data_IF_949107853283
#
_entry.id   IF_949107853283
#
_cell.length_a   1.000
_cell.length_b   1.000
_cell.length_c   1.000
_cell.angle_alpha   90.00
_cell.angle_beta   90.00
_cell.angle_gamma   90.00
#
_symmetry.space_group_name_H-M   'P 1'
#
loop_
_entity.id
_entity.type
_entity.pdbx_description
1 polymer ?
#
# COMPACT_ATOMS: atom_id res chain seq x y z
N UNK A 1 37.07 6.93 21.47
CA UNK A 1 35.75 6.28 20.78
C UNK A 1 35.67 4.74 20.67
N UNK A 2 34.80 4.07 20.65
CA UNK A 2 35.31 2.91 21.02
C UNK A 2 35.23 2.26 19.53
N UNK A 3 36.34 1.39 19.08
CA UNK A 3 36.43 1.11 17.74
C UNK A 3 35.57 0.17 17.27
N UNK A 4 34.88 -0.87 18.31
CA UNK A 4 34.12 -1.78 17.80
C UNK A 4 32.26 -0.95 17.82
N UNK A 5 32.32 -0.34 18.57
CA UNK A 5 30.79 0.89 18.39
C UNK A 5 31.19 1.49 17.08
N UNK A 6 32.22 1.84 16.37
CA UNK A 6 32.51 2.95 14.88
C UNK A 6 32.02 1.12 13.69
N UNK A 7 32.35 0.08 13.70
CA UNK A 7 32.63 -0.35 12.61
C UNK A 7 31.20 -1.28 12.51
N UNK A 8 30.64 -1.42 13.83
CA UNK A 8 28.92 -1.78 13.83
C UNK A 8 27.84 -0.84 13.24
N UNK A 9 28.02 0.83 13.43
CA UNK A 9 27.49 1.67 13.41
C UNK A 9 28.01 1.85 11.61
N UNK A 10 29.04 1.76 11.11
CA UNK A 10 29.37 1.79 9.37
C UNK A 10 28.62 0.47 8.84
N UNK A 11 28.81 -0.28 9.46
CA UNK A 11 28.04 -2.05 8.74
C UNK A 11 26.72 -1.53 8.85
N UNK A 12 25.78 -1.04 9.73
CA UNK A 12 24.49 -0.65 9.83
C UNK A 12 24.23 0.34 8.71
N UNK A 13 24.84 1.12 8.79
CA UNK A 13 24.65 2.76 7.52
C UNK A 13 24.67 1.78 6.35
N UNK A 14 25.96 1.09 6.35
CA UNK A 14 25.82 0.26 4.64
C UNK A 14 25.13 -0.46 4.01
N UNK A 15 24.19 -1.13 5.53
CA UNK A 15 22.95 -2.44 4.98
C UNK A 15 21.97 -1.46 4.72
N UNK A 16 22.05 -0.11 5.42
CA UNK A 16 20.62 1.03 5.66
C UNK A 16 20.51 1.38 4.05
N UNK A 17 21.81 1.96 3.63
CA UNK A 17 22.02 2.44 2.07
C UNK A 17 21.61 1.55 0.91
N UNK A 18 22.40 0.65 1.04
CA UNK A 18 21.74 -0.48 0.55
C UNK A 18 20.41 -1.04 -0.19
N UNK A 19 19.81 -1.31 1.01
CA UNK A 19 18.65 -1.55 1.04
C UNK A 19 17.56 -0.60 0.80
N UNK A 20 18.29 1.08 1.08
CA UNK A 20 17.00 2.18 0.55
C UNK A 20 17.57 2.60 -0.79
N UNK A 21 18.45 1.98 -1.38
CA UNK A 21 18.88 1.76 -2.84
C UNK A 21 18.46 1.28 -3.81
N UNK A 22 17.95 -0.18 -3.31
CA UNK A 22 17.03 -0.94 -3.45
C UNK A 22 15.93 -0.56 -3.62
N UNK A 23 15.19 -0.54 -2.48
CA UNK A 23 13.45 -0.17 -2.54
C UNK A 23 13.41 1.42 -3.49
N UNK A 24 14.50 1.79 -3.98
CA UNK A 24 14.14 3.33 -4.98
C UNK A 24 14.16 2.69 -6.63
N UNK A 25 15.20 1.27 -6.19
CA UNK A 25 14.64 0.91 -7.47
C UNK A 25 14.39 0.22 -7.99
N UNK A 26 13.52 -1.04 -7.33
CA UNK A 26 12.35 -1.44 -6.81
C UNK A 26 10.76 -0.58 -7.57
N UNK A 27 10.96 0.83 -6.37
CA UNK A 27 9.67 1.43 -7.05
C UNK A 27 9.91 2.31 -8.00
N UNK A 28 10.98 2.95 -8.96
CA UNK A 28 11.38 2.89 -10.07
C UNK A 28 11.10 2.04 -11.26
N UNK A 29 11.03 1.00 -11.01
CA UNK A 29 11.15 0.17 -12.06
C UNK A 29 9.56 -0.25 -11.81
N UNK A 30 8.71 -0.46 -11.18
CA UNK A 30 7.36 -0.59 -11.05
C UNK A 30 6.64 0.82 -11.33
N UNK A 31 6.81 1.73 -10.91
CA UNK A 31 6.33 3.06 -11.72
C UNK A 31 6.30 3.43 -13.47
N UNK A 32 7.70 3.04 -13.67
CA UNK A 32 8.23 2.48 -15.05
C UNK A 32 7.42 1.83 -16.15
N UNK A 33 7.32 0.68 -15.51
CA UNK A 33 6.13 -0.57 -15.99
C UNK A 33 4.62 -0.11 -16.31
N UNK A 34 3.95 0.47 -14.82
CA UNK A 34 2.99 0.67 -14.64
C UNK A 34 2.79 1.97 -15.55
N UNK A 35 3.44 2.69 -16.12
CA UNK A 35 3.41 3.78 -17.23
C UNK A 35 3.64 3.30 -18.24
N UNK A 36 3.83 2.34 -18.82
CA UNK A 36 3.94 1.74 -19.75
C UNK A 36 2.70 0.56 -19.73
N UNK A 37 2.48 0.08 -18.98
CA UNK A 37 1.35 -1.00 -19.43
C UNK A 37 0.05 -0.01 -18.90
N UNK A 38 0.04 1.20 -18.61
CA UNK A 38 -1.14 2.09 -18.64
C UNK A 38 -1.53 2.33 -19.87
N UNK A 39 -0.43 2.57 -20.66
CA UNK A 39 -0.32 2.59 -22.50
C UNK A 39 -0.75 1.81 -23.09
N UNK A 40 -0.99 0.48 -22.46
CA UNK A 40 -0.96 -0.12 -23.81
C UNK A 40 -1.92 -1.36 -22.93
N UNK A 41 -2.52 -0.77 -22.18
CA UNK A 41 -3.71 -1.91 -21.62
C UNK A 41 -5.06 -0.73 -21.26
N UNK A 42 -6.00 -1.72 -21.62
CA UNK A 42 -7.34 -0.99 -21.09
C UNK A 42 -7.47 -1.16 -20.09
N UNK A 43 -8.44 -0.31 -19.39
CA UNK A 43 -8.74 -0.13 -17.96
C UNK A 43 -9.08 -1.40 -17.59
N UNK A 44 -10.15 -2.04 -18.00
CA UNK A 44 -10.74 -3.02 -18.44
C UNK A 44 -9.77 -4.00 -17.77
N UNK A 45 -8.32 -3.93 -18.63
CA UNK A 45 -7.86 -5.36 -18.08
C UNK A 45 -7.02 -5.07 -16.64
N UNK A 46 -7.09 -4.30 -16.30
CA UNK A 46 -6.44 -3.59 -14.93
C UNK A 46 -7.06 -4.02 -13.85
N UNK A 47 -8.98 -3.69 -14.37
CA UNK A 47 -10.16 -3.67 -12.97
C UNK A 47 -9.86 -5.43 -12.89
N UNK A 48 -10.48 -6.36 -14.05
CA UNK A 48 -10.62 -7.44 -14.61
C UNK A 48 -9.58 -8.02 -13.63
N UNK A 49 -8.20 -8.08 -13.75
CA UNK A 49 -7.08 -8.28 -12.92
C UNK A 49 -7.01 -8.15 -11.51
N UNK A 50 -7.38 -6.79 -11.03
CA UNK A 50 -7.39 -6.06 -10.05
C UNK A 50 -8.64 -7.09 -8.74
N UNK A 51 -9.60 -7.72 -9.90
CA UNK A 51 -10.52 -8.29 -9.49
C UNK A 51 -10.23 -9.46 -9.21
N UNK A 52 -9.56 -10.12 -10.18
CA UNK A 52 -8.78 -11.74 -9.67
C UNK A 52 -7.80 -11.59 -8.38
N UNK A 53 -7.25 -10.88 -9.11
CA UNK A 53 -6.10 -10.54 -7.31
C UNK A 53 -6.87 -10.43 -6.26
N UNK A 54 -7.93 -9.65 -5.99
CA UNK A 54 -8.54 -9.51 -4.65
C UNK A 54 -8.35 -11.04 -4.23
N UNK A 55 -9.65 -12.27 -4.88
CA UNK A 55 -9.48 -13.66 -4.71
C UNK A 55 -8.12 -14.31 -4.50
N UNK A 56 -7.23 -14.35 -5.45
CA UNK A 56 -5.72 -14.89 -4.80
C UNK A 56 -5.27 -14.03 -3.56
N UNK A 57 -5.54 -12.75 -3.37
CA UNK A 57 -4.75 -12.21 -1.99
C UNK A 57 -5.79 -12.80 -0.68
N UNK A 58 -7.52 -12.83 -0.87
CA UNK A 58 -8.11 -13.72 -0.21
C UNK A 58 -7.80 -14.78 0.66
N UNK A 59 -7.71 -15.79 -0.75
CA UNK A 59 -7.22 -17.27 -0.71
C UNK A 59 -6.12 -17.29 -0.15
N UNK A 60 -4.85 -16.45 -0.78
CA UNK A 60 -3.11 -15.91 0.01
C UNK A 60 -3.26 -16.26 1.72
N UNK A 61 -4.31 -15.17 2.16
CA UNK A 61 -4.12 -15.02 3.48
C UNK A 61 -5.15 -16.38 4.38
N UNK A 62 -5.87 -17.31 3.74
CA UNK A 62 -6.50 -18.47 4.41
C UNK A 62 -5.72 -19.40 4.10
N UNK A 63 -4.64 -19.44 3.11
CA UNK A 63 -3.78 -20.87 2.24
C UNK A 63 -2.49 -20.55 3.14
N UNK A 64 -2.27 -19.46 4.17
CA UNK A 64 -0.53 -19.52 4.84
C UNK A 64 -1.43 -19.87 6.14
N UNK A 65 -2.98 -19.92 6.92
CA UNK A 65 -2.70 -20.73 8.05
C UNK A 65 -2.56 -19.79 9.27
N UNK A 66 -1.73 -19.09 9.58
CA UNK A 66 -0.72 -18.08 10.23
C UNK A 66 0.39 -19.14 10.58
N UNK A 67 0.66 -20.59 10.13
CA UNK A 67 1.14 -21.47 10.89
C UNK A 67 3.11 -20.44 10.19
N UNK A 68 3.30 -20.02 9.09
CA UNK A 68 4.43 -19.17 9.05
C UNK A 68 5.32 -18.36 10.47
N UNK A 69 3.51 -17.85 10.35
CA UNK A 69 4.41 -16.22 11.94
C UNK A 69 4.39 -17.21 13.42
N UNK A 70 4.21 -18.56 13.06
CA UNK A 70 3.87 -19.85 14.16
C UNK A 70 5.12 -20.46 14.35
N UNK A 71 6.00 -20.28 13.69
CA UNK A 71 7.31 -21.16 13.34
C UNK A 71 8.43 -20.12 13.88
N UNK A 72 8.21 -19.12 12.79
CA UNK A 72 8.95 -17.99 13.34
C UNK A 72 8.77 -17.73 14.48
N UNK A 73 7.44 -16.95 15.69
CA UNK A 73 7.66 -16.96 16.68
C UNK A 73 8.04 -18.31 17.97
N UNK A 74 8.26 -19.10 17.83
CA UNK A 74 8.98 -20.41 18.43
C UNK A 74 10.39 -20.08 18.51
N UNK A 75 10.67 -20.02 19.29
CA UNK A 75 11.79 -19.76 20.39
C UNK A 75 13.04 -21.06 20.36
N UNK A 76 12.81 -22.08 20.33
CA UNK A 76 13.79 -23.24 20.02
C UNK A 76 14.01 -23.43 18.71
N UNK A 77 14.48 -24.62 19.01
CA UNK A 77 15.14 -24.92 17.19
C UNK A 77 13.52 -25.81 16.99
N UNK A 78 13.55 -25.60 14.96
CA UNK A 78 12.47 -26.24 14.42
C UNK A 78 12.48 -27.24 14.41
N UNK A 79 12.13 -28.13 14.60
CA UNK A 79 12.22 -29.77 14.08
C UNK A 79 11.86 -29.85 12.64
N UNK A 80 11.90 -30.69 11.73
CA UNK A 80 11.75 -31.02 10.28
C UNK A 80 10.89 -31.84 10.13
N UNK A 81 10.03 -31.93 11.33
CA UNK A 81 8.77 -32.79 11.60
C UNK A 81 7.75 -31.56 11.21
N UNK A 82 8.07 -30.45 12.03
CA UNK A 82 7.58 -29.33 11.81
C UNK A 82 7.37 -28.19 10.78
N UNK A 83 8.24 -28.39 9.78
CA UNK A 83 8.55 -27.81 8.54
C UNK A 83 7.75 -28.93 7.63
N UNK A 84 8.09 -29.90 7.61
CA UNK A 84 7.10 -31.30 6.68
C UNK A 84 5.74 -31.04 6.58
N UNK A 85 5.09 -30.94 7.86
CA UNK A 85 3.66 -30.48 8.87
C UNK A 85 3.54 -29.67 8.75
N UNK A 86 3.65 -28.57 8.20
CA UNK A 86 3.39 -26.79 7.98
C UNK A 86 3.35 -27.16 6.43
N UNK A 87 4.25 -27.52 5.46
CA UNK A 87 4.58 -27.77 4.53
C UNK A 87 3.57 -28.28 3.60
N UNK A 88 2.71 -29.68 4.35
CA UNK A 88 2.17 -30.45 3.81
C UNK A 88 0.67 -29.73 4.38
N UNK A 89 0.41 -29.54 5.22
CA UNK A 89 -1.11 -28.81 6.00
C UNK A 89 -1.04 -27.76 4.73
N UNK A 90 -0.18 -26.42 5.05
CA UNK A 90 -0.35 -25.36 3.72
C UNK A 90 -0.39 -26.13 2.09
N UNK A 91 0.30 -26.83 1.68
CA UNK A 91 -0.28 -27.71 0.47
C UNK A 91 -1.46 -27.94 -0.15
N UNK A 92 -1.86 -28.79 0.92
CA UNK A 92 -3.39 -29.69 1.37
C UNK A 92 -4.28 -28.40 1.38
N UNK A 93 -4.09 -27.27 1.89
CA UNK A 93 -4.66 -26.09 2.31
C UNK A 93 -4.68 -25.30 0.83
N UNK A 94 -3.47 -24.91 0.04
CA UNK A 94 -3.82 -24.09 -0.77
C UNK A 94 -3.95 -25.56 -1.84
N UNK A 95 -3.91 -26.77 -2.00
CA UNK A 95 -4.91 -27.27 -3.54
C UNK A 95 -6.52 -27.22 -2.92
N UNK A 96 -6.73 -27.25 -1.91
CA UNK A 96 -8.43 -27.21 -1.55
C UNK A 96 -8.70 -25.67 -1.88
N UNK A 97 -8.08 -24.94 -2.05
CA UNK A 97 -8.03 -23.05 -2.22
C UNK A 97 -8.15 -23.21 -3.71
N UNK A 98 -7.24 -23.93 -4.64
CA UNK A 98 -6.81 -23.63 -5.77
C UNK A 98 -8.68 -24.45 -6.53
N UNK A 99 -8.79 -25.25 -6.05
CA UNK A 99 -9.87 -26.51 -6.54
C UNK A 99 -11.01 -25.54 -6.19
N UNK A 100 -11.69 -24.90 -4.85
CA UNK A 100 -12.63 -23.97 -4.73
C UNK A 100 -12.79 -22.36 -5.78
N UNK A 101 -11.31 -22.19 -5.87
CA UNK A 101 -11.45 -21.30 -7.27
C UNK A 101 -11.81 -21.42 -8.17
N UNK A 102 -10.65 -22.68 -8.58
CA UNK A 102 -11.04 -23.41 -10.01
C UNK A 102 -12.85 -23.66 -10.19
N UNK A 103 -13.36 -23.85 -9.41
CA UNK A 103 -14.71 -24.33 -9.33
C UNK A 103 -16.04 -22.94 -9.57
N UNK A 104 -15.29 -21.95 -8.54
CA UNK A 104 -15.93 -21.01 -8.48
C UNK A 104 -15.61 -19.83 -9.87
N UNK A 105 -14.75 -19.98 -10.62
CA UNK A 105 -14.75 -19.05 -11.87
C UNK A 105 -15.85 -18.78 -12.32
N UNK A 106 -16.68 -19.80 -13.14
CA UNK A 106 -17.83 -19.64 -13.54
C UNK A 106 -18.63 -18.26 -12.96
N UNK A 107 -19.01 -18.20 -11.23
CA UNK A 107 -19.72 -17.83 -10.56
C UNK A 107 -19.09 -16.45 -10.34
N UNK A 108 -18.04 -16.14 -10.35
CA UNK A 108 -16.77 -14.75 -10.44
C UNK A 108 -16.94 -14.57 -11.67
N UNK A 109 -16.69 -15.04 -12.67
CA UNK A 109 -17.26 -14.38 -14.17
C UNK A 109 -18.68 -13.71 -14.64
N UNK A 110 -19.79 -14.58 -13.79
CA UNK A 110 -20.70 -13.94 -14.31
C UNK A 110 -21.43 -12.77 -13.33
N UNK A 111 -20.95 -12.78 -12.12
CA UNK A 111 -21.10 -11.82 -10.86
C UNK A 111 -20.40 -10.40 -11.20
N UNK A 112 -19.45 -10.57 -11.88
CA UNK A 112 -18.42 -9.38 -12.00
C UNK A 112 -18.15 -8.94 -13.68
N UNK A 113 -19.17 -9.67 -14.27
CA UNK A 113 -19.07 -9.51 -15.49
C UNK A 113 -17.89 -9.54 -16.48
N UNK A 114 -17.29 -10.61 -16.20
CA UNK A 114 -15.88 -10.97 -17.16
C UNK A 114 -16.39 -11.67 -18.12
N UNK A 115 -15.53 -11.59 -19.05
CA UNK A 115 -15.31 -12.02 -20.92
C UNK A 115 -14.92 -14.01 -20.20
N UNK A 116 -15.98 -14.65 -21.30
CA UNK A 116 -15.26 -16.18 -21.30
C UNK A 116 -13.81 -16.27 -21.37
N UNK A 117 -12.93 -15.18 -21.95
CA UNK A 117 -11.73 -15.76 -22.23
C UNK A 117 -11.21 -14.82 -20.74
N UNK A 118 -11.16 -14.20 -20.54
CA UNK A 118 -10.97 -13.79 -18.66
C UNK A 118 -11.30 -14.84 -17.48
N UNK A 119 -12.58 -15.09 -17.76
CA UNK A 119 -12.83 -16.76 -17.35
C UNK A 119 -11.80 -17.48 -16.91
N UNK A 120 -11.29 -17.68 -17.98
CA UNK A 120 -10.57 -18.63 -18.82
C UNK A 120 -8.90 -18.79 -17.75
N UNK A 121 -8.52 -17.05 -18.17
CA UNK A 121 -7.44 -16.09 -17.45
C UNK A 121 -7.33 -16.71 -15.88
N UNK A 122 -8.60 -15.87 -15.40
CA UNK A 122 -8.99 -16.10 -13.77
C UNK A 122 -8.75 -17.53 -13.11
N UNK A 123 -9.16 -18.35 -14.29
CA UNK A 123 -8.81 -20.27 -13.87
C UNK A 123 -7.83 -20.42 -13.59
N UNK A 124 -7.07 -19.97 -14.87
CA UNK A 124 -5.63 -20.75 -14.96
C UNK A 124 -4.83 -19.86 -13.42
N UNK A 125 -5.17 -18.75 -13.05
CA UNK A 125 -4.17 -18.15 -12.02
C UNK A 125 -4.81 -19.16 -10.46
N UNK A 126 -5.52 -19.93 -10.82
CA UNK A 126 -5.33 -21.01 -9.46
C UNK A 126 -4.50 -21.61 -9.15
N UNK A 127 -3.48 -21.81 -9.69
CA UNK A 127 -2.16 -22.63 -9.75
C UNK A 127 -1.18 -21.97 -9.11
N UNK A 128 -1.68 -20.32 -8.68
CA UNK A 128 -0.85 -19.59 -7.53
C UNK A 128 -0.94 -19.82 -5.79
N UNK A 129 -2.16 -20.29 -5.81
CA UNK A 129 -2.48 -21.15 -4.43
C UNK A 129 -1.81 -22.16 -4.16
N UNK A 130 -1.36 -22.86 -5.34
CA UNK A 130 -0.04 -24.04 -4.93
C UNK A 130 1.39 -23.48 -4.83
N UNK A 131 2.01 -22.86 -5.70
CA UNK A 131 2.82 -22.01 -5.43
C UNK A 131 3.14 -21.45 -4.12
N UNK A 132 2.37 -20.82 -3.55
CA UNK A 132 2.40 -20.23 -2.27
C UNK A 132 2.93 -21.19 -1.26
N UNK A 133 2.04 -22.48 -0.89
CA UNK A 133 2.69 -22.88 -0.13
C UNK A 133 4.15 -23.73 -0.09
N UNK A 134 4.50 -23.76 -1.25
CA UNK A 134 5.84 -24.55 -1.82
C UNK A 134 6.81 -23.20 -1.27
N UNK A 135 6.45 -22.14 -1.55
CA UNK A 135 7.56 -21.00 -0.73
C UNK A 135 7.79 -20.89 0.45
N UNK A 136 6.78 -20.98 0.71
CA UNK A 136 7.00 -20.47 3.02
C UNK A 136 7.88 -21.24 3.34
N UNK A 137 8.56 -22.91 3.52
CA UNK A 137 8.76 -23.14 4.30
C UNK A 137 10.50 -22.62 4.20
N UNK A 138 10.97 -22.46 2.75
CA UNK A 138 12.39 -21.64 2.15
C UNK A 138 12.31 -20.63 2.91
N UNK A 139 10.95 -19.49 2.96
CA UNK A 139 10.81 -18.11 3.35
C UNK A 139 11.84 -17.99 5.01
N UNK A 140 10.67 -19.52 5.46
CA UNK A 140 10.78 -19.47 6.81
C UNK A 140 12.00 -20.06 7.84
N UNK A 141 12.23 -20.65 6.67
CA UNK A 141 13.92 -20.81 6.81
C UNK A 141 15.00 -19.96 6.92
N UNK A 142 14.96 -19.19 6.16
CA UNK A 142 15.34 -17.49 6.03
C UNK A 142 15.39 -16.76 7.00
N UNK A 143 13.99 -16.44 7.44
CA UNK A 143 13.75 -15.57 7.95
C UNK A 143 14.15 -16.29 9.66
N UNK A 144 14.19 -16.74 9.82
CA UNK A 144 14.52 -17.54 10.75
C UNK A 144 16.39 -17.73 11.10
N UNK A 145 16.92 -17.40 10.22
CA UNK A 145 18.86 -17.36 9.58
C UNK A 145 18.94 -16.48 10.19
N UNK A 146 17.44 -15.23 10.05
CA UNK A 146 17.98 -13.71 9.65
C UNK A 146 18.21 -13.50 8.28
N UNK A 147 18.47 -14.24 7.27
CA UNK A 147 18.80 -13.58 5.75
C UNK A 147 18.24 -12.71 4.97
N UNK A 148 17.54 -11.79 5.75
CA UNK A 148 16.58 -10.44 5.08
C UNK A 148 17.12 -10.08 3.54
N UNK A 149 18.97 -10.35 3.66
CA UNK A 149 19.55 -9.24 2.30
C UNK A 149 18.85 -10.78 0.83
N UNK A 150 19.31 -11.87 1.52
CA UNK A 150 18.68 -13.29 0.34
C UNK A 150 17.40 -12.83 0.28
N UNK A 151 16.16 -12.99 1.11
CA UNK A 151 14.79 -12.64 0.90
C UNK A 151 14.33 -11.62 -0.20
N UNK A 152 15.04 -10.10 0.32
CA UNK A 152 14.90 -9.20 -0.96
C UNK A 152 15.49 -9.10 -2.10
N UNK A 153 17.05 -10.02 -2.34
CA UNK A 153 17.29 -10.31 -3.11
C UNK A 153 16.57 -11.53 -4.42
N UNK A 154 15.97 -11.73 -3.74
CA UNK A 154 14.34 -13.20 -4.26
C UNK A 154 13.35 -12.07 -4.36
N UNK A 155 12.73 -11.14 -3.79
CA UNK A 155 11.89 -10.31 -4.00
C UNK A 155 12.01 -9.71 -5.15
N UNK A 156 13.32 -8.99 -5.41
CA UNK A 156 13.28 -7.81 -6.73
C UNK A 156 13.49 -8.72 -7.89
N UNK A 157 13.81 -9.76 -7.97
CA UNK A 157 14.02 -10.22 -8.67
C UNK A 157 12.44 -11.04 -9.34
N UNK A 158 12.17 -11.60 -8.50
CA UNK A 158 10.75 -11.75 -9.06
C UNK A 158 10.17 -10.34 -9.33
N UNK A 159 9.99 -9.58 -8.67
CA UNK A 159 9.50 -8.38 -9.75
C UNK A 159 9.80 -7.94 -10.59
N UNK A 160 10.85 -8.26 -11.05
CA UNK A 160 11.67 -7.23 -11.83
C UNK A 160 10.83 -8.72 -13.15
N UNK A 161 10.97 -9.80 -12.74
CA UNK A 161 10.46 -10.48 -13.53
C UNK A 161 9.15 -10.23 -14.33
N UNK A 162 8.27 -10.46 -13.18
CA UNK A 162 6.85 -10.16 -12.87
C UNK A 162 6.85 -8.81 -14.18
N UNK A 163 7.40 -7.50 -13.47
CA UNK A 163 7.17 -6.91 -14.75
C UNK A 163 7.42 -6.54 -15.86
N UNK A 164 8.77 -7.52 -16.65
CA UNK A 164 9.31 -7.59 -17.62
C UNK A 164 8.66 -8.34 -18.65
N UNK A 165 7.92 -9.63 -17.94
CA UNK A 165 7.27 -10.55 -18.65
C UNK A 165 5.64 -9.76 -18.78
N UNK A 166 4.92 -8.84 -18.13
CA UNK A 166 3.84 -8.40 -17.86
C UNK A 166 4.27 -7.44 -19.28
N UNK A 167 5.06 -6.32 -19.60
CA UNK A 167 5.40 -5.81 -20.21
C UNK A 167 5.54 -6.43 -21.86
N UNK A 168 6.33 -7.45 -21.68
CA UNK A 168 6.59 -7.99 -22.79
C UNK A 168 4.85 -9.04 -23.53
N UNK A 169 4.18 -9.34 -22.43
CA UNK A 169 2.92 -9.85 -22.96
C UNK A 169 1.88 -9.15 -23.12
N UNK A 170 2.17 -7.94 -22.43
CA UNK A 170 1.29 -6.40 -23.29
C UNK A 170 1.49 -6.32 -24.37
N UNK A 171 2.29 -6.17 -25.10
CA UNK A 171 2.55 -5.94 -26.52
C UNK A 171 2.25 -7.45 -26.68
N UNK A 172 2.73 -8.06 -26.97
CA UNK A 172 1.73 -9.28 -27.71
C UNK A 172 0.27 -9.99 -27.78
N UNK A 173 0.08 -9.61 -26.77
CA UNK A 173 -1.25 -10.25 -26.21
C UNK A 173 -2.70 -9.23 -25.18
N UNK A 174 -2.07 -8.31 -24.82
CA UNK A 174 -3.28 -7.21 -24.07
C UNK A 174 -3.33 -7.81 -22.88
N UNK A 175 -4.69 -7.05 -22.66
CA UNK A 175 -5.41 -7.43 -21.70
C UNK A 175 -5.14 -8.39 -20.07
N UNK A 176 -6.07 -9.18 -19.89
CA UNK A 176 -6.09 -9.67 -18.25
C UNK A 176 -4.43 -10.30 -18.59
N UNK A 177 -4.28 -11.12 -19.76
CA UNK A 177 -3.85 -12.16 -19.77
C UNK A 177 -2.15 -11.89 -19.46
N UNK A 178 -1.99 -10.67 -20.17
CA UNK A 178 -0.41 -9.88 -19.54
C UNK A 178 -0.44 -9.86 -18.14
N UNK A 179 -1.30 -9.38 -17.83
CA UNK A 179 -1.24 -8.98 -16.39
C UNK A 179 -1.30 -10.55 -15.62
N UNK A 180 -1.63 -11.19 -15.54
CA UNK A 180 -1.59 -12.74 -15.20
C UNK A 180 -0.69 -13.75 -15.34
N UNK A 181 0.08 -13.67 -16.35
CA UNK A 181 0.87 -14.19 -16.95
C UNK A 181 2.25 -13.57 -16.40
N UNK A 182 2.32 -12.36 -16.21
CA UNK A 182 4.15 -11.63 -15.72
C UNK A 182 3.63 -11.89 -14.16
N UNK A 183 2.44 -12.07 -13.41
CA UNK A 183 2.32 -12.38 -12.09
C UNK A 183 2.87 -14.06 -11.74
N UNK A 184 2.25 -15.07 -12.30
CA UNK A 184 2.86 -16.38 -12.49
C UNK A 184 4.10 -16.57 -12.89
N UNK A 185 5.11 -15.89 -13.95
CA UNK A 185 6.39 -16.26 -14.10
C UNK A 185 7.11 -15.17 -12.64
N UNK A 186 6.78 -14.11 -12.15
CA UNK A 186 7.22 -13.23 -10.90
C UNK A 186 7.35 -14.76 -10.10
N UNK A 187 6.10 -15.43 -9.46
CA UNK A 187 5.82 -16.22 -8.99
C UNK A 187 6.69 -17.30 -8.71
N UNK A 188 6.82 -17.77 -10.03
CA UNK A 188 7.73 -19.30 -10.63
C UNK A 188 9.47 -19.15 -10.07
N UNK A 189 9.60 -17.52 -10.13
CA UNK A 189 11.04 -17.16 -10.21
C UNK A 189 11.33 -17.04 -8.66
N UNK A 190 10.07 -16.33 -7.55
CA UNK A 190 10.31 -16.16 -6.57
C UNK A 190 10.58 -17.48 -5.99
N UNK A 191 9.47 -19.24 -6.34
CA UNK A 191 9.71 -20.21 -5.81
C UNK A 191 11.07 -20.58 -6.19
N UNK A 192 11.38 -20.61 -7.67
CA UNK A 192 12.92 -21.39 -7.82
C UNK A 192 13.94 -20.60 -7.06
N UNK A 193 14.09 -19.44 -6.98
CA UNK A 193 15.23 -18.97 -6.33
C UNK A 193 14.74 -19.22 -4.56
N UNK A 194 14.10 -19.05 -3.81
CA UNK A 194 13.90 -19.71 -2.96
C UNK A 194 14.07 -20.81 -2.52
N UNK A 195 13.77 -22.16 -3.21
CA UNK A 195 14.80 -23.48 -3.62
C UNK A 195 15.96 -23.23 -2.99
N UNK A 196 16.69 -22.57 -4.26
CA UNK A 196 18.02 -22.68 -4.24
C UNK A 196 18.55 -21.52 -3.56
N UNK A 197 18.07 -20.66 -2.59
CA UNK A 197 18.22 -20.32 -1.35
C UNK A 197 18.50 -20.74 -0.25
N UNK A 198 17.76 -21.80 -0.28
CA UNK A 198 17.43 -22.17 1.29
C UNK A 198 17.00 -23.77 1.05
N UNK A 199 18.14 -24.44 0.37
CA UNK A 199 17.72 -26.03 0.10
C UNK A 199 17.06 -27.17 1.39
N UNK A 200 16.77 -28.47 0.91
CA UNK A 200 16.06 -29.15 2.29
C UNK A 200 14.73 -29.66 2.26
N UNK A 201 14.09 -30.82 0.90
CA UNK A 201 12.82 -30.38 0.99
C UNK A 201 12.27 -31.81 2.18
N UNK A 202 11.42 -31.20 2.83
CA UNK A 202 11.27 -31.41 4.79
C UNK A 202 10.30 -32.72 4.63
N UNK A 203 10.31 -33.28 2.94
CA UNK A 203 9.34 -34.51 2.55
C UNK A 203 7.59 -33.92 2.78
N UNK A 204 7.02 -35.04 2.93
CA UNK A 204 5.42 -35.04 2.97
C UNK A 204 5.15 -35.73 4.64
N UNK A 205 4.22 -34.95 5.27
CA UNK A 205 3.58 -35.81 6.75
C UNK A 205 3.32 -34.25 7.64
N UNK A 206 2.35 -35.47 8.18
CA UNK A 206 1.56 -34.28 9.25
C UNK A 206 1.34 -34.95 11.07
N UNK A 207 1.69 -34.14 11.88
CA UNK A 207 2.11 -34.29 13.02
C UNK A 207 0.86 -33.32 13.94
N UNK A 208 -0.37 -34.16 14.24
CA UNK A 208 -1.42 -33.72 15.01
C UNK A 208 -0.81 -32.43 16.10
N UNK A 209 -0.02 -33.12 16.76
CA UNK A 209 0.46 -32.15 17.68
C UNK A 209 1.29 -30.79 17.13
N UNK A 210 2.13 -30.66 16.46
CA UNK A 210 2.60 -29.88 15.86
C UNK A 210 1.43 -28.73 15.16
N UNK A 211 0.62 -29.55 14.61
CA UNK A 211 -0.93 -28.67 13.67
C UNK A 211 -1.26 -27.96 15.09
N UNK A 212 -2.00 -28.54 15.83
CA UNK A 212 -2.72 -27.98 16.92
C UNK A 212 -2.31 -26.87 17.72
N UNK A 213 -0.64 -27.04 18.24
CA UNK A 213 0.07 -25.91 18.80
C UNK A 213 0.22 -25.23 17.62
N UNK A 214 0.76 -24.79 16.41
CA UNK A 214 0.59 -23.79 15.45
C UNK A 214 -0.25 -23.21 15.48
N UNK A 215 -1.61 -24.03 14.91
CA UNK A 215 -3.06 -23.26 14.52
C UNK A 215 -3.82 -22.12 15.90
N UNK A 216 -3.16 -22.92 17.19
CA UNK A 216 -3.79 -21.90 18.13
C UNK A 216 -3.18 -20.75 18.17
N UNK A 217 -1.62 -20.43 17.40
CA UNK A 217 -0.90 -19.31 17.88
C UNK A 217 -1.09 -18.62 16.57
N UNK A 218 -1.46 -19.20 15.44
CA UNK A 218 -1.83 -18.61 14.09
C UNK A 218 -3.08 -17.92 13.48
N UNK A 219 -3.91 -18.59 13.94
CA UNK A 219 -5.62 -18.38 13.64
C UNK A 219 -6.14 -16.57 14.06
N UNK A 220 -5.32 -15.88 15.39
CA UNK A 220 -5.54 -14.56 16.24
C UNK A 220 -5.01 -13.79 15.00
N UNK A 221 -3.51 -13.90 14.48
CA UNK A 221 -2.97 -13.00 13.42
C UNK A 221 -3.32 -13.47 12.35
N UNK A 222 -3.98 -14.53 11.98
CA UNK A 222 -4.35 -14.62 10.22
C UNK A 222 -6.10 -13.39 10.53
N UNK A 223 -6.50 -13.47 11.55
CA UNK A 223 -8.05 -12.94 11.14
C UNK A 223 -7.57 -11.14 11.46
N UNK A 224 -6.57 -10.91 12.11
CA UNK A 224 -6.11 -9.31 11.61
C UNK A 224 -6.13 -9.02 10.54
N UNK A 225 -5.06 -9.77 10.10
CA UNK A 225 -4.55 -10.05 8.37
C UNK A 225 -5.54 -9.89 7.68
N UNK A 226 -6.90 -10.97 7.93
CA UNK A 226 -7.33 -11.06 6.93
C UNK A 226 -8.87 -9.55 7.14
N UNK A 227 -9.17 -8.92 7.82
CA UNK A 227 -9.33 -7.68 8.60
C UNK A 227 -8.56 -6.45 7.91
N UNK A 228 -7.90 -6.50 7.80
CA UNK A 228 -6.79 -5.83 7.38
C UNK A 228 -6.96 -5.51 6.03
N UNK A 229 -7.05 -6.95 5.26
CA UNK A 229 -7.01 -6.92 3.86
C UNK A 229 -8.39 -6.71 3.44
N UNK A 230 -9.91 -6.87 3.95
CA UNK A 230 -10.66 -6.37 3.68
C UNK A 230 -11.02 -5.09 3.59
N UNK A 231 -10.39 -4.16 4.08
CA UNK A 231 -10.40 -2.56 4.31
C UNK A 231 -9.54 -1.86 3.20
N UNK A 232 -8.66 -2.66 2.29
CA UNK A 232 -7.99 -2.32 1.60
C UNK A 232 -8.33 -2.36 -0.17
N UNK A 233 -8.84 -3.73 0.37
CA UNK A 233 -8.75 -4.82 -0.99
C UNK A 233 -10.53 -4.85 -1.50
N UNK A 234 -11.57 -4.39 -0.48
CA UNK A 234 -13.02 -4.71 -0.58
C UNK A 234 -13.33 -4.16 -1.84
N UNK A 235 -12.58 -2.63 -2.39
CA UNK A 235 -13.02 -1.55 -3.30
C UNK A 235 -13.24 -2.46 -4.90
N UNK A 236 -11.99 -3.62 -5.18
CA UNK A 236 -12.18 -4.51 -6.53
C UNK A 236 -13.10 -5.10 -6.47
N UNK A 237 -13.65 -6.02 -5.45
CA UNK A 237 -13.96 -6.84 -5.15
C UNK A 237 -16.00 -6.42 -5.48
N UNK A 238 -16.56 -5.21 -4.52
CA UNK A 238 -17.55 -4.72 -4.52
C UNK A 238 -17.49 -3.72 -5.57
N UNK A 239 -16.72 -2.91 -5.97
CA UNK A 239 -17.12 -2.43 -7.07
C UNK A 239 -16.92 -2.63 -8.42
N UNK A 240 -16.47 -3.65 -8.71
CA UNK A 240 -16.72 -4.80 -9.63
C UNK A 240 -17.53 -6.13 -9.69
N UNK A 241 -18.40 -5.87 -9.14
CA UNK A 241 -19.38 -6.80 -8.79
C UNK A 241 -20.52 -5.55 -9.20
N UNK A 242 -20.64 -4.27 -8.64
CA UNK A 242 -21.78 -3.39 -9.01
C UNK A 242 -21.50 -2.57 -9.75
N UNK A 243 -20.33 -1.76 -10.63
CA UNK A 243 -20.34 -1.72 -11.66
C UNK A 243 -18.93 -2.09 -13.01
N UNK A 244 -18.62 -3.30 -12.58
CA UNK A 244 -17.93 -4.05 -13.50
C UNK A 244 -16.22 -3.72 -13.73
N UNK A 245 -15.84 -4.52 -14.52
CA UNK A 245 -14.27 -4.39 -14.79
C UNK A 245 -13.49 -2.96 -14.68
N UNK A 246 -14.43 -2.56 -15.65
CA UNK A 246 -13.62 -0.97 -16.42
C UNK A 246 -14.04 -0.22 -15.16
N UNK A 247 -15.15 0.12 -14.45
CA UNK A 247 -15.06 1.16 -13.18
C UNK A 247 -13.48 0.74 -12.11
N UNK A 248 -13.56 -0.38 -11.54
CA UNK A 248 -12.52 -1.13 -10.87
C UNK A 248 -11.05 -0.39 -11.18
N UNK A 249 -11.07 -0.47 -13.09
CA UNK A 249 -9.90 0.03 -13.35
C UNK A 249 -9.48 1.54 -12.84
N UNK A 250 -10.81 2.43 -13.68
CA UNK A 250 -10.60 3.76 -13.15
C UNK A 250 -10.02 3.86 -11.85
N UNK A 251 -11.38 3.30 -11.03
CA UNK A 251 -11.39 3.86 -9.81
C UNK A 251 -9.74 3.26 -9.00
N UNK A 252 -9.13 2.15 -9.20
CA UNK A 252 -7.85 1.70 -9.17
C UNK A 252 -6.97 2.81 -8.94
N UNK A 253 -6.74 2.76 -10.83
CA UNK A 253 -5.62 4.16 -11.10
C UNK A 253 -6.18 5.31 -10.54
N UNK A 254 -6.99 6.11 -10.39
CA UNK A 254 -7.63 7.33 -9.86
C UNK A 254 -6.91 7.71 -8.60
N UNK A 255 -7.01 6.23 -8.04
CA UNK A 255 -6.40 6.19 -6.48
C UNK A 255 -5.06 6.21 -5.88
N UNK A 256 -4.05 5.01 -7.12
CA UNK A 256 -2.87 4.86 -7.01
C UNK A 256 -2.22 6.34 -7.81
N UNK A 257 -3.11 7.10 -8.36
CA UNK A 257 -2.67 8.00 -8.76
C UNK A 257 -2.74 9.28 -7.86
N UNK A 258 -3.30 9.50 -7.05
CA UNK A 258 -4.18 10.20 -6.34
C UNK A 258 -3.31 10.17 -4.37
N UNK A 259 -2.43 8.55 -4.38
CA UNK A 259 -2.03 8.73 -3.08
C UNK A 259 -0.46 8.81 -3.30
N UNK A 260 -0.21 9.22 -4.57
CA UNK A 260 1.33 9.08 -4.84
C UNK A 260 2.60 10.33 -3.78
N UNK A 261 1.82 11.69 -3.51
CA UNK A 261 2.13 12.45 -2.49
C UNK A 261 2.24 11.80 -0.96
N UNK A 262 1.31 11.19 -0.45
CA UNK A 262 1.00 10.57 0.43
C UNK A 262 2.10 9.19 0.76
N UNK A 263 2.26 8.45 -0.23
CA UNK A 263 3.62 7.62 -0.06
C UNK A 263 4.96 7.85 -0.22
N UNK A 264 4.95 9.40 -0.95
CA UNK A 264 6.51 9.93 -1.04
C UNK A 264 6.56 10.21 0.45
N UNK A 265 5.78 10.79 1.18
CA UNK A 265 6.04 11.41 2.64
C UNK A 265 5.99 10.22 3.79
N UNK A 266 5.17 9.40 3.35
CA UNK A 266 5.03 7.92 4.59
C UNK A 266 6.62 7.24 4.59
N UNK A 267 7.38 7.55 3.30
CA UNK A 267 8.89 6.92 3.21
C UNK A 267 9.81 7.53 4.33
N UNK A 268 9.16 8.28 4.41
CA UNK A 268 10.36 9.83 5.28
C UNK A 268 9.94 9.61 6.81
N UNK A 269 8.60 8.92 6.99
CA UNK A 269 7.88 9.22 8.28
C UNK A 269 8.29 7.72 9.55
N UNK A 270 9.29 7.23 8.74
CA UNK A 270 9.63 5.67 9.40
C UNK A 270 10.33 6.10 10.67
N UNK A 271 10.74 6.96 11.26
CA UNK A 271 11.44 7.29 12.60
C UNK A 271 10.55 7.81 13.53
N UNK A 272 9.44 8.50 13.21
CA UNK A 272 7.73 9.24 14.21
C UNK A 272 8.08 8.27 15.22
N UNK A 273 7.91 6.87 15.25
CA UNK A 273 7.60 5.67 16.48
C UNK A 273 8.10 5.67 17.22
N UNK A 274 9.66 5.24 17.24
CA UNK A 274 10.47 5.16 18.02
C UNK A 274 10.51 6.51 18.97
N UNK A 275 10.21 7.95 18.33
CA UNK A 275 11.06 9.18 18.85
C UNK A 275 8.85 9.28 19.44
N UNK A 276 7.88 9.22 19.14
CA UNK A 276 6.60 9.42 20.10
C UNK A 276 6.75 8.70 21.39
N UNK A 277 7.26 6.88 21.23
CA UNK A 277 7.40 6.21 22.43
C UNK A 277 7.97 7.01 23.65
N UNK A 278 9.02 7.57 23.60
CA UNK A 278 10.57 8.43 24.12
C UNK A 278 8.92 9.26 25.09
N UNK A 279 8.91 9.78 24.71
CA UNK A 279 8.26 10.98 25.84
C UNK A 279 6.82 11.03 26.28
N UNK A 280 6.57 11.28 27.53
CA UNK A 280 5.42 11.61 27.88
C UNK A 280 3.94 11.97 27.02
N UNK A 281 2.99 11.71 27.40
CA UNK A 281 1.98 12.96 26.14
C UNK A 281 2.02 14.10 26.92
N UNK A 282 2.33 14.99 27.67
CA UNK A 282 2.55 16.54 28.00
C UNK A 282 4.01 17.09 27.58
N UNK A 283 4.85 16.23 27.49
CA UNK A 283 6.30 17.25 27.05
C UNK A 283 6.34 18.04 26.06
N UNK A 284 7.01 18.78 26.04
CA UNK A 284 7.28 19.64 25.15
C UNK A 284 7.73 19.39 24.00
N UNK A 285 8.20 18.37 23.60
CA UNK A 285 9.12 17.51 22.85
C UNK A 285 8.49 16.83 21.84
N UNK A 286 7.83 16.21 22.57
CA UNK A 286 6.98 15.30 21.92
C UNK A 286 6.15 16.60 20.92
N UNK A 287 5.21 17.45 21.51
CA UNK A 287 4.25 17.93 21.01
C UNK A 287 5.44 18.72 19.66
N UNK A 288 6.31 19.34 19.96
CA UNK A 288 7.29 19.92 18.90
C UNK A 288 8.01 18.55 17.45
N UNK A 289 8.21 17.41 17.94
CA UNK A 289 8.51 16.34 17.05
C UNK A 289 7.08 16.71 16.28
N UNK A 290 5.67 16.03 16.77
CA UNK A 290 4.42 15.95 16.07
C UNK A 290 4.24 16.90 15.32
N UNK A 291 4.78 18.13 15.93
CA UNK A 291 3.86 19.35 14.67
C UNK A 291 4.78 19.73 13.42
N UNK A 292 6.48 19.23 13.76
CA UNK A 292 7.10 19.61 13.36
C UNK A 292 7.09 18.40 12.00
N UNK A 293 6.74 16.82 12.35
CA UNK A 293 6.52 15.93 11.22
C UNK A 293 4.95 16.40 10.57
N UNK A 294 3.94 16.49 11.34
CA UNK A 294 2.80 17.19 10.86
C UNK A 294 2.89 18.18 9.14
N UNK A 295 3.72 19.38 9.98
CA UNK A 295 3.99 20.45 9.13
C UNK A 295 4.84 19.87 7.93
N UNK A 296 6.09 19.23 8.22
CA UNK A 296 7.19 18.29 6.83
C UNK A 296 5.84 17.80 5.85
N UNK A 297 5.21 16.79 6.29
CA UNK A 297 4.16 16.02 5.67
C UNK A 297 3.14 16.81 4.48
N UNK A 298 2.91 17.78 5.58
CA UNK A 298 1.63 18.72 4.59
C UNK A 298 2.36 20.14 3.62
N UNK A 299 3.53 20.49 3.99
CA UNK A 299 4.64 21.65 3.38
C UNK A 299 5.15 20.45 1.93
N UNK A 300 5.51 19.29 1.85
CA UNK A 300 5.51 18.45 0.68
C UNK A 300 4.08 17.74 0.11
N UNK A 301 3.36 17.13 1.06
CA UNK A 301 2.03 16.62 0.19
C UNK A 301 1.59 17.60 -0.41
N UNK A 302 1.22 19.12 0.54
CA UNK A 302 0.03 19.26 -0.34
C UNK A 302 0.09 20.30 -1.53
N UNK A 303 1.40 20.77 -1.99
CA UNK A 303 1.68 21.26 -3.38
C UNK A 303 1.37 20.18 -4.65
N UNK A 304 2.04 18.78 -3.75
CA UNK A 304 2.03 17.66 -5.04
C UNK A 304 0.43 17.02 -5.30
N UNK A 305 -0.45 17.41 -4.22
CA UNK A 305 -1.46 17.15 -4.43
C UNK A 305 -2.51 17.81 -4.96
N UNK A 306 -2.03 19.46 -5.07
CA UNK A 306 -2.71 20.54 -5.72
C UNK A 306 -1.92 20.56 -7.28
N UNK A 307 -0.52 20.36 -7.28
CA UNK A 307 -0.21 19.64 -8.74
C UNK A 307 -1.09 19.18 -10.08
N UNK A 308 -0.90 17.63 -8.81
CA UNK A 308 -1.95 16.63 -8.99
C UNK A 308 -3.73 16.75 -9.90
N UNK A 309 -4.23 17.62 -8.87
CA UNK A 309 -5.19 18.06 -9.40
C UNK A 309 -5.83 18.61 -10.42
N UNK A 310 -4.94 19.66 -10.26
CA UNK A 310 -4.80 20.86 -11.59
C UNK A 310 -4.84 20.46 -12.93
N UNK A 311 -3.53 19.35 -12.50
CA UNK A 311 -2.52 18.87 -13.82
C UNK A 311 -3.44 17.29 -14.53
N UNK A 312 -4.53 17.14 -13.34
CA UNK A 312 -5.06 16.19 -14.01
C UNK A 312 -5.86 15.92 -15.51
N UNK A 313 -6.21 16.55 -16.01
CA UNK A 313 -6.83 16.97 -17.23
C UNK A 313 -5.98 16.47 -18.75
N UNK A 314 -4.76 16.89 -18.27
CA UNK A 314 -3.44 16.62 -19.18
C UNK A 314 -2.67 15.53 -19.13
N UNK A 315 -1.96 15.84 -17.38
CA UNK A 315 -1.10 14.27 -16.98
C UNK A 315 -1.89 13.41 -17.43
N UNK A 316 -2.68 13.18 -17.00
CA UNK A 316 -3.90 11.53 -16.99
C UNK A 316 -3.55 11.05 -18.49
N UNK A 317 -4.07 12.10 -19.62
CA UNK A 317 -4.24 11.53 -20.81
C UNK A 317 -2.73 11.76 -21.62
N UNK A 318 -1.90 12.75 -21.43
CA UNK A 318 -0.15 13.13 -22.03
C UNK A 318 0.41 11.36 -21.43
N UNK A 319 0.51 11.41 -19.99
CA UNK A 319 1.47 10.96 -19.49
C UNK A 319 0.70 8.98 -19.49
N UNK A 320 -0.42 9.08 -19.54
CA UNK A 320 -0.71 7.47 -19.53
C UNK A 320 -1.33 7.22 -20.80
N UNK A 321 -2.65 7.72 -20.53
CA UNK A 321 -3.41 7.50 -22.11
C UNK A 321 -4.69 8.13 -21.70
N UNK A 322 -5.43 8.50 -23.31
CA UNK A 322 -6.73 9.13 -23.23
C UNK A 322 -7.33 8.38 -22.72
N UNK A 323 -7.94 6.97 -22.92
CA UNK A 323 -8.63 6.24 -22.00
C UNK A 323 -8.73 6.19 -20.56
N UNK A 324 -7.84 7.21 -19.89
CA UNK A 324 -7.56 7.27 -18.40
C UNK A 324 -8.28 8.27 -17.94
N UNK A 325 -9.44 9.10 -18.96
CA UNK A 325 -10.16 9.96 -18.86
C UNK A 325 -10.95 10.21 -17.42
N UNK A 326 -11.72 8.83 -17.66
CA UNK A 326 -12.88 8.83 -16.60
C UNK A 326 -12.69 8.41 -14.94
N UNK A 327 -11.41 8.72 -15.10
CA UNK A 327 -10.89 8.61 -13.61
C UNK A 327 -10.53 9.51 -13.08
N UNK A 328 -10.43 10.93 -13.65
CA UNK A 328 -10.19 12.37 -13.62
C UNK A 328 -11.22 12.58 -12.25
N UNK A 329 -12.42 12.46 -12.00
CA UNK A 329 -13.45 12.88 -11.38
C UNK A 329 -13.44 11.97 -9.70
N UNK A 330 -12.60 10.94 -9.85
CA UNK A 330 -11.63 9.72 -8.97
C UNK A 330 -10.75 10.59 -8.41
N UNK A 331 -9.85 10.57 -9.61
CA UNK A 331 -8.59 12.03 -9.13
C UNK A 331 -9.29 12.93 -7.99
N UNK A 332 -10.15 13.65 -8.06
CA UNK A 332 -10.63 14.96 -7.88
C UNK A 332 -11.03 14.32 -6.14
N UNK A 333 -12.01 13.31 -5.99
CA UNK A 333 -12.18 12.87 -5.05
C UNK A 333 -11.55 12.74 -3.58
N UNK A 334 -10.47 11.51 -4.51
CA UNK A 334 -9.61 11.15 -3.49
C UNK A 334 -8.15 11.69 -3.27
N UNK A 335 -8.33 12.85 -4.11
CA UNK A 335 -6.89 14.06 -3.36
C UNK A 335 -7.07 14.46 -2.50
N UNK A 336 -8.57 14.98 -2.40
CA UNK A 336 -9.24 15.53 -0.74
C UNK A 336 -9.08 14.31 0.24
N UNK A 337 -9.27 13.32 0.03
CA UNK A 337 -9.27 12.35 1.00
C UNK A 337 -7.82 12.23 1.29
N UNK A 338 -6.83 12.06 0.30
CA UNK A 338 -5.28 12.15 0.72
C UNK A 338 -4.93 13.32 1.29
N UNK A 339 -5.19 14.32 1.19
CA UNK A 339 -4.55 15.48 1.57
C UNK A 339 -5.21 15.22 3.13
N UNK A 340 -6.22 14.78 3.74
CA UNK A 340 -6.24 14.39 4.86
C UNK A 340 -5.61 13.19 5.62
N UNK A 341 -5.26 12.21 4.27
CA UNK A 341 -4.79 11.75 4.61
C UNK A 341 -3.32 11.49 5.33
N UNK A 342 -2.56 13.28 4.39
CA UNK A 342 -1.27 13.49 5.25
C UNK A 342 -1.15 13.88 6.72
N UNK A 343 -2.26 13.89 7.25
CA UNK A 343 -2.87 14.66 8.48
C UNK A 343 -3.02 13.07 9.19
N UNK A 344 -4.29 12.22 8.58
CA UNK A 344 -4.00 10.93 9.60
C UNK A 344 -2.88 9.81 10.01
N UNK A 345 -1.39 9.92 9.08
CA UNK A 345 -0.64 9.54 8.67
C UNK A 345 0.15 9.75 10.63
N UNK A 346 0.32 10.74 10.72
CA UNK A 346 1.11 11.36 11.82
C UNK A 346 -0.02 10.81 13.16
N UNK A 347 -1.23 11.34 13.03
CA UNK A 347 -2.01 10.96 14.14
C UNK A 347 -2.33 9.51 14.51
N UNK A 348 -2.11 8.98 13.84
CA UNK A 348 -2.27 7.03 13.98
C UNK A 348 -1.11 6.74 14.03
N UNK A 349 0.01 7.32 13.54
CA UNK A 349 1.58 7.24 14.67
C UNK A 349 1.88 7.50 16.25
N UNK A 350 0.95 8.55 16.45
CA UNK A 350 0.83 9.39 17.66
C UNK A 350 -0.22 8.60 18.38
N UNK A 351 -0.97 8.16 18.10
CA UNK A 351 -2.09 6.85 19.07
C UNK A 351 -1.29 5.50 19.01
N UNK A 352 0.03 5.22 18.17
CA UNK A 352 0.78 3.90 18.54
C UNK A 352 2.08 4.37 19.22
N UNK A 353 2.61 5.47 19.34
CA UNK A 353 3.62 5.44 19.94
C UNK A 353 2.95 5.76 21.85
N UNK A 354 2.04 6.69 22.00
CA UNK A 354 1.42 6.66 22.90
C UNK A 354 0.87 5.43 24.02
N UNK A 355 1.06 4.14 23.03
CA UNK A 355 0.01 2.91 23.41
C UNK A 355 -0.76 2.84 23.34
N UNK A 356 -1.64 3.71 22.45
CA UNK A 356 -3.10 3.33 22.68
C UNK A 356 -3.69 2.88 21.05
N UNK A 357 -2.94 1.89 21.22
CA UNK A 357 -2.86 0.97 19.52
C UNK A 357 -4.56 0.39 19.55
N UNK A 358 -5.54 0.00 21.15
CA UNK A 358 -6.67 -0.24 20.98
C UNK A 358 -7.57 0.79 20.74
N UNK A 359 -7.51 2.36 21.11
CA UNK A 359 -7.69 3.30 20.09
C UNK A 359 -7.83 3.03 18.93
N UNK A 360 -6.79 3.40 18.32
CA UNK A 360 -6.09 3.19 16.78
C UNK A 360 -7.18 2.31 16.25
N UNK A 361 -6.59 1.00 16.68
CA UNK A 361 -7.59 -0.45 16.72
C UNK A 361 -9.42 0.04 15.99
N UNK A 362 -9.97 0.67 16.77
CA UNK A 362 -11.48 1.29 16.85
C UNK A 362 -11.92 2.04 16.00
N UNK A 363 -10.79 3.34 15.93
CA UNK A 363 -10.97 4.38 14.76
C UNK A 363 -10.77 3.57 13.69
N UNK A 364 -9.89 2.65 13.31
CA UNK A 364 -9.63 2.18 12.10
C UNK A 364 -10.66 1.26 11.79
N UNK A 365 -11.63 0.36 12.16
CA UNK A 365 -12.49 -0.78 11.92
C UNK A 365 -14.05 0.52 12.06
N UNK A 366 -14.41 1.35 12.90
CA UNK A 366 -14.74 2.19 12.14
C UNK A 366 -15.21 3.01 11.18
N UNK A 367 -13.88 3.52 10.84
CA UNK A 367 -13.56 4.11 9.89
C UNK A 367 -13.82 3.33 8.33
N UNK A 368 -13.44 2.24 8.33
CA UNK A 368 -13.48 0.91 7.44
C UNK A 368 -14.97 0.82 7.15
N UNK A 369 -15.68 0.62 7.95
CA UNK A 369 -17.26 0.07 8.30
C UNK A 369 -17.85 1.02 7.36
N UNK A 370 -18.37 2.90 8.08
CA UNK A 370 -18.71 3.85 7.87
C UNK A 370 -18.63 3.93 6.12
N UNK A 371 -17.14 4.02 5.44
CA UNK A 371 -16.48 4.36 4.43
C UNK A 371 -17.43 3.87 3.70
N UNK A 372 -17.35 1.93 3.94
CA UNK A 372 -17.82 0.87 2.78
C UNK A 372 -19.76 1.11 3.04
N UNK A 373 -20.21 1.27 4.29
CA UNK A 373 -22.00 1.82 4.27
C UNK A 373 -22.09 2.84 3.44
N UNK A 374 -21.21 4.16 3.52
CA UNK A 374 -21.37 5.68 2.70
C UNK A 374 -21.71 4.94 1.29
N UNK A 375 -20.25 4.32 0.70
CA UNK A 375 -19.97 3.57 -0.84
C UNK A 375 -21.32 2.63 -1.53
N UNK A 376 -21.81 1.50 -0.42
CA UNK A 376 -23.02 1.03 -0.48
C UNK A 376 -24.19 2.08 -0.75
N UNK A 377 -24.33 3.40 -0.32
CA UNK A 377 -25.36 4.39 -0.19
C UNK A 377 -25.34 4.98 -1.44
N UNK A 378 -24.21 5.04 -2.41
CA UNK A 378 -23.80 6.17 -3.14
C UNK A 378 -23.27 5.25 -4.53
N UNK A 379 -23.12 4.41 -4.51
CA UNK A 379 -22.23 3.52 -5.73
C UNK A 379 -22.98 3.44 -7.06
N UNK A 380 -24.68 3.58 -6.83
CA UNK A 380 -25.68 3.95 -8.13
C UNK A 380 -25.43 4.84 -8.74
N UNK A 381 -24.85 6.20 -8.36
CA UNK A 381 -24.85 7.35 -9.00
C UNK A 381 -23.71 7.13 -9.90
N UNK A 382 -22.26 7.90 -9.60
CA UNK A 382 -20.87 7.71 -10.01
C UNK A 382 -19.65 7.11 -9.67
N UNK A 383 -18.55 7.30 -10.26
CA UNK A 383 -17.69 6.31 -9.70
C UNK A 383 -16.74 7.97 -8.68
N UNK A 384 -17.47 8.79 -9.45
CA UNK A 384 -16.58 9.97 -8.74
C UNK A 384 -17.74 10.14 -7.33
N UNK A 385 -19.08 9.76 -7.15
CA UNK A 385 -19.81 10.06 -5.63
C UNK A 385 -18.97 8.86 -4.57
N UNK A 386 -18.54 7.56 -4.89
CA UNK A 386 -17.40 6.84 -4.85
C UNK A 386 -16.28 7.44 -4.17
N UNK A 387 -15.86 8.00 -4.68
CA UNK A 387 -14.81 8.62 -4.57
C UNK A 387 -14.45 9.94 -3.53
N UNK A 388 -15.94 10.52 -3.54
CA UNK A 388 -16.24 11.65 -2.76
C UNK A 388 -16.87 10.95 -1.60
N UNK A 389 -17.49 9.65 -1.42
CA UNK A 389 -18.06 8.84 0.31
C UNK A 389 -16.51 8.89 0.85
N UNK A 390 -15.34 8.07 0.32
CA UNK A 390 -14.03 7.99 1.23
C UNK A 390 -13.53 9.43 1.19
N UNK A 391 -13.53 10.57 0.60
CA UNK A 391 -13.24 11.85 1.36
C UNK A 391 -14.28 12.59 2.83
N UNK A 392 -15.61 12.39 2.36
CA UNK A 392 -16.64 12.85 3.13
C UNK A 392 -16.46 12.04 4.54
N UNK A 393 -15.67 10.94 4.31
CA UNK A 393 -15.77 9.76 6.07
C UNK A 393 -14.77 10.20 6.72
N UNK A 394 -13.81 10.21 5.78
CA UNK A 394 -11.76 10.51 5.87
C UNK A 394 -11.98 12.19 6.98
N UNK A 395 -12.45 12.72 6.37
CA UNK A 395 -12.70 14.52 6.73
C UNK A 395 -13.09 14.24 8.06
N UNK A 396 -14.18 14.20 8.64
CA UNK A 396 -14.45 13.89 10.24
C UNK A 396 -13.67 12.78 11.17
N UNK A 397 -13.42 11.97 10.92
CA UNK A 397 -12.59 11.23 11.64
C UNK A 397 -11.23 11.92 12.03
N UNK A 398 -10.74 12.60 11.01
CA UNK A 398 -9.55 13.32 10.79
C UNK A 398 -9.61 14.41 12.05
N UNK A 399 -10.44 15.10 11.42
CA UNK A 399 -11.05 16.80 12.23
C UNK A 399 -11.47 16.09 14.09
N UNK A 400 -11.89 15.08 14.37
CA UNK A 400 -12.19 14.22 15.68
C UNK A 400 -10.63 14.16 15.89
N UNK A 401 -9.69 13.51 15.13
CA UNK A 401 -8.24 12.84 15.70
C UNK A 401 -7.64 14.65 16.18
N UNK A 402 -7.60 15.28 15.10
CA UNK A 402 -6.94 16.79 15.98
C UNK A 402 -7.62 17.48 17.24
N UNK A 403 -8.65 17.03 17.04
CA UNK A 403 -9.12 17.62 18.52
C UNK A 403 -8.88 16.22 19.94
N UNK A 404 -8.59 15.70 19.44
CA UNK A 404 -8.47 14.29 20.49
C UNK A 404 -6.69 14.45 21.00
N UNK A 405 -5.96 14.87 19.85
CA UNK A 405 -4.04 14.75 19.86
C UNK A 405 -4.13 16.45 20.50
N UNK A 406 -4.76 17.05 20.22
CA UNK A 406 -4.74 18.66 21.06
C UNK A 406 -4.60 17.97 22.69
N UNK A 407 -6.24 17.26 22.74
CA UNK A 407 -6.40 17.24 24.77
C UNK A 407 -4.82 16.37 24.82
N UNK A 408 -4.70 15.20 24.06
CA UNK A 408 -3.52 14.29 24.63
C UNK A 408 -2.45 15.18 24.80
N UNK A 409 -2.16 15.67 24.29
CA UNK A 409 -0.69 16.41 24.22
C UNK A 409 -0.86 18.37 25.05
N UNK A 410 -2.21 18.62 25.27
CA UNK A 410 -2.47 19.91 26.22
C UNK A 410 -2.18 21.01 25.72
N UNK A 411 -2.26 21.05 24.24
CA UNK A 411 -2.06 22.40 23.25
C UNK A 411 -2.52 21.95 22.30
N UNK A 412 -3.36 23.55 21.60
CA UNK A 412 -4.44 23.10 20.18
C UNK A 412 -3.01 23.18 18.92
N UNK A 413 -3.85 22.24 18.31
CA UNK A 413 -3.03 21.58 17.03
C UNK A 413 -3.37 22.45 15.20
N UNK A 414 -4.22 23.37 15.52
CA UNK A 414 -5.11 23.80 14.69
C UNK A 414 -3.87 25.33 14.13
N UNK A 415 -2.94 25.29 14.84
CA UNK A 415 -2.30 26.53 14.31
C UNK A 415 -0.69 25.87 12.90
N UNK A 416 -0.20 24.12 13.36
CA UNK A 416 -0.06 23.71 12.17
C UNK A 416 -0.21 23.40 11.07
N UNK A 417 -1.79 23.31 10.76
CA UNK A 417 -2.47 22.68 9.85
C UNK A 417 -3.12 24.11 8.62
N UNK A 418 -3.46 25.35 9.69
CA UNK A 418 -4.53 26.56 8.87
C UNK A 418 -3.50 26.95 7.71
N UNK A 419 -2.60 27.26 7.99
CA UNK A 419 -1.14 27.53 7.10
C UNK A 419 -1.07 26.95 5.65
N UNK A 420 -0.44 25.43 5.85
CA UNK A 420 -0.03 24.75 4.82
C UNK A 420 -1.52 24.43 3.58
N UNK A 421 -2.67 24.31 4.56
CA UNK A 421 -4.12 24.02 3.77
C UNK A 421 -4.60 25.39 2.92
N UNK A 422 -4.91 26.29 3.99
CA UNK A 422 -4.98 27.90 3.65
C UNK A 422 -3.98 28.40 2.08
N UNK A 423 -2.75 28.15 2.17
CA UNK A 423 -1.96 27.95 0.58
C UNK A 423 -2.00 27.05 -0.25
N UNK A 424 -2.27 25.77 0.19
CA UNK A 424 -2.92 24.91 -0.69
C UNK A 424 -4.35 25.40 -1.62
N UNK A 425 -5.35 25.82 -0.25
CA UNK A 425 -6.30 25.95 -1.28
C UNK A 425 -6.45 27.50 -2.22
N UNK A 426 -5.33 28.31 -1.67
CA UNK A 426 -5.28 29.53 -2.82
C UNK A 426 -4.39 28.93 -4.10
N UNK A 427 -3.69 28.26 -3.59
CA UNK A 427 -3.06 27.60 -4.89
C UNK A 427 -3.57 26.67 -6.09
N UNK A 428 -4.95 25.86 -5.55
CA UNK A 428 -5.85 25.42 -6.03
C UNK A 428 -7.02 26.40 -7.03
N UNK A 429 -7.04 27.56 -6.23
CA UNK A 429 -8.11 28.30 -6.67
C UNK A 429 -7.57 29.38 -7.91
N UNK A 430 -6.03 29.98 -7.48
CA UNK A 430 -5.15 30.87 -8.37
C UNK A 430 -5.32 30.41 -9.75
N UNK A 431 -4.88 28.78 -9.65
CA UNK A 431 -4.18 28.25 -11.27
C UNK A 431 -6.00 28.73 -12.08
N UNK A 432 -5.59 30.02 -12.67
CA UNK A 432 -6.82 30.44 -14.02
C UNK A 432 -6.45 29.50 -15.16
N UNK A 433 -7.80 29.44 -16.26
CA UNK A 433 -8.13 29.11 -16.83
C UNK A 433 -6.74 29.51 -18.20
N UNK A 434 -6.20 30.69 -17.90
CA UNK A 434 -5.49 30.95 -19.25
C UNK A 434 -4.31 30.94 -19.16
N UNK A 435 -3.52 30.27 -18.15
CA UNK A 435 -1.80 29.80 -18.35
C UNK A 435 -1.41 28.60 -19.26
N UNK A 436 -0.41 29.34 -20.12
CA UNK A 436 -0.09 27.84 -21.21
C UNK A 436 0.24 26.81 -21.13
N UNK A 437 -0.68 25.70 -20.92
CA UNK A 437 -0.27 23.98 -20.71
C UNK A 437 -0.47 23.58 -19.71
N UNK A 438 -0.71 22.55 -19.43
CA UNK A 438 -1.07 21.92 -18.12
C UNK A 438 -0.06 21.57 -17.26
N UNK A 439 1.17 21.31 -17.31
CA UNK A 439 2.91 21.11 -16.90
C UNK A 439 2.99 22.48 -16.11
N UNK A 440 2.88 23.40 -17.04
CA UNK A 440 3.17 24.99 -16.62
C UNK A 440 1.85 25.42 -15.28
N UNK A 441 0.80 24.83 -15.86
CA UNK A 441 -0.27 24.92 -14.09
C UNK A 441 0.21 24.20 -13.32
N UNK A 442 0.89 22.80 -13.53
CA UNK A 442 1.39 22.05 -12.35
C UNK A 442 2.41 22.94 -11.35
N UNK A 443 3.24 23.03 -12.38
CA UNK A 443 4.32 24.00 -11.80
C UNK A 443 4.40 25.13 -11.39
N UNK A 444 3.11 26.44 -11.56
CA UNK A 444 2.67 27.15 -11.24
C UNK A 444 1.89 26.88 -9.70
N UNK A 445 1.30 26.28 -9.57
CA UNK A 445 0.52 25.91 -8.37
C UNK A 445 1.72 25.64 -7.29
N UNK A 446 2.88 24.78 -7.91
CA UNK A 446 4.03 25.02 -6.83
C UNK A 446 4.75 25.58 -6.30
N UNK A 447 4.77 26.88 -7.35
CA UNK A 447 5.08 28.23 -7.02
C UNK A 447 4.16 29.05 -6.11
N UNK A 448 2.81 29.17 -6.49
CA UNK A 448 1.59 30.27 -6.02
C UNK A 448 1.48 29.40 -4.12
N UNK A 449 1.36 28.13 -4.52
CA UNK A 449 1.82 27.28 -3.01
C UNK A 449 2.89 27.83 -2.17
N UNK A 450 3.81 27.44 -2.37
CA UNK A 450 5.15 28.40 -2.20
C UNK A 450 5.30 29.73 -1.57
N UNK A 451 4.86 30.38 -2.41
CA UNK A 451 4.71 32.00 -2.49
C UNK A 451 3.42 31.88 -1.20
N UNK A 452 2.11 31.72 -1.83
CA UNK A 452 1.26 31.90 -0.20
C UNK A 452 1.62 31.57 0.56
N UNK A 453 2.24 30.25 1.18
CA UNK A 453 2.88 30.21 2.43
C UNK A 453 4.18 31.33 2.99
N UNK A 454 5.31 31.58 2.21
CA UNK A 454 6.00 32.45 2.49
C UNK A 454 5.19 33.95 3.17
N UNK A 455 3.95 33.89 2.31
CA UNK A 455 3.66 35.34 3.18
C UNK A 455 2.84 35.17 4.01
N UNK A 456 1.84 33.79 4.56
CA UNK A 456 1.20 33.60 5.61
C UNK A 456 2.10 33.47 6.72
N UNK A 457 3.51 32.64 6.36
CA UNK A 457 4.19 31.99 7.64
C UNK A 457 5.72 32.57 7.44
N UNK A 458 6.17 33.28 6.77
CA UNK A 458 7.38 34.06 6.89
C UNK A 458 8.23 33.04 6.67
N UNK A 459 9.17 33.04 7.28
CA UNK A 459 10.72 32.10 7.31
C UNK A 459 10.54 30.41 8.01
N UNK A 460 8.99 30.48 8.58
CA UNK A 460 9.09 29.38 9.22
C UNK A 460 9.39 28.19 8.88
N UNK A 461 8.54 27.83 7.33
CA UNK A 461 8.66 26.96 6.56
C UNK A 461 10.02 26.44 5.96
N UNK A 462 10.96 27.55 5.86
CA UNK A 462 12.41 27.33 5.82
C UNK A 462 13.06 26.56 6.60
N UNK A 463 12.91 27.18 8.06
CA UNK A 463 13.36 26.62 9.32
C UNK A 463 13.08 25.42 9.59
N UNK A 464 12.01 24.76 9.17
CA UNK A 464 11.00 23.47 9.88
C UNK A 464 11.77 22.64 8.82
N UNK A 465 11.53 22.66 7.38
CA UNK A 465 12.40 21.97 6.23
C UNK A 465 14.05 21.90 6.54
N UNK A 466 14.80 23.17 7.00
CA UNK A 466 16.33 23.21 7.53
C UNK A 466 16.41 21.98 8.65
N UNK A 467 15.37 22.05 9.88
CA UNK A 467 15.26 21.59 10.90
C UNK A 467 15.49 19.90 10.98
N UNK A 468 14.81 19.73 9.45
CA UNK A 468 13.84 18.19 9.13
C UNK A 468 15.37 17.84 8.06
N UNK A 469 16.19 18.21 7.48
CA UNK A 469 16.83 18.17 6.85
C UNK A 469 18.16 17.96 7.89
N UNK A 470 18.51 18.46 8.67
CA UNK A 470 19.40 18.30 9.61
C UNK A 470 19.32 17.11 10.30
N UNK A 471 17.74 16.69 10.86
CA UNK A 471 17.61 15.57 11.30
C UNK A 471 18.04 14.48 10.59
N UNK A 472 18.27 14.28 9.20
CA UNK A 472 18.39 13.39 8.42
C UNK A 472 20.10 13.42 8.29
N UNK A 473 21.26 14.00 8.76
CA UNK A 473 22.22 14.13 8.48
C UNK A 473 22.96 13.56 9.74
#
# INVERSE_FOLDING_TARGET
MDPQASSLSRRILRETTRFAGIQVISALLLAGSNLILARLLEPHAFGAYAIGTFFLGLGGLLGDGGLGAALLRYKGEVSDESYRTTLTFLFALGAGLALTFFLSTPLIAARWHLSTSEAAVLRSMAVLFLVGPLRSVPYIRMERELRFSRIAGIEIAATATRQLVTVVLAWKLGGMRALAGGQLAGALVQLALAWRSAPGWPGVGISRRVLRATLGEGVPVQALAIAAFFKDNLSAALLGSLMGPAAVGQFDFGLKYAALPVQAVNALSRVQLPVYARFDAKDPQLYQAFVGATRTALLLGIPLLVALSVGARAIVPWLYAPRWIDSIPVVHGILVNMAFGLVAGPLFTLLQGQGRGGLALRIFVGWTATTWALVLGVWHYQLSAVAWAYSAVTAPVVLWLIGWAGRHLGRPLWGAYVGPLAAGLAAWGMVLPGTPGPLARAGLAVVVYVAVLAVIEGRRPLEDLRAWVAALR
#
